data_IF_381319851296
#
_entry.id   IF_381319851296
#
_cell.length_a   1.000
_cell.length_b   1.000
_cell.length_c   1.000
_cell.angle_alpha   90.00
_cell.angle_beta   90.00
_cell.angle_gamma   90.00
#
_symmetry.space_group_name_H-M   'P 1'
#
loop_
_entity.id
_entity.type
_entity.pdbx_description
1 polymer ?
#
# COMPACT_ATOMS: atom_id res chain seq x y z
N UNK A 1 -38.25 6.38 -26.32
CA UNK A 1 -37.34 5.62 -26.26
C UNK A 1 -36.12 6.23 -25.88
N UNK A 2 -36.11 6.59 -25.05
CA UNK A 2 -34.98 6.96 -24.20
C UNK A 2 -34.16 6.40 -23.48
N UNK A 3 -32.97 5.97 -24.09
CA UNK A 3 -31.77 5.13 -23.14
C UNK A 3 -31.08 5.67 -22.24
N UNK A 4 -31.27 4.84 -20.92
CA UNK A 4 -30.34 5.47 -19.99
C UNK A 4 -29.11 5.16 -19.64
N UNK A 5 -27.89 5.84 -20.06
CA UNK A 5 -26.64 5.30 -19.64
C UNK A 5 -26.39 5.77 -18.50
N UNK A 6 -26.34 5.14 -17.57
CA UNK A 6 -25.91 4.70 -16.25
C UNK A 6 -24.10 4.90 -16.54
N UNK A 7 -23.83 6.04 -15.81
CA UNK A 7 -22.43 6.21 -16.02
C UNK A 7 -21.65 5.83 -14.58
N UNK A 8 -21.32 4.64 -14.59
CA UNK A 8 -19.99 3.66 -13.60
C UNK A 8 -19.18 4.73 -13.63
N UNK A 9 -18.96 5.76 -12.13
CA UNK A 9 -17.78 5.92 -11.67
C UNK A 9 -17.01 5.04 -11.52
N UNK A 10 -15.87 4.51 -11.47
CA UNK A 10 -14.97 3.74 -11.41
C UNK A 10 -14.01 4.63 -10.23
N UNK A 11 -14.36 4.25 -9.46
CA UNK A 11 -13.18 4.99 -8.10
C UNK A 11 -11.91 4.13 -8.33
N UNK A 12 -10.70 4.26 -9.37
CA UNK A 12 -9.75 4.34 -9.11
C UNK A 12 -8.99 4.92 -7.58
N UNK A 13 -8.81 4.21 -6.79
CA UNK A 13 -7.82 4.92 -5.57
C UNK A 13 -6.74 4.19 -6.36
N UNK A 14 -5.52 5.33 -6.21
CA UNK A 14 -4.29 5.18 -7.37
C UNK A 14 -3.75 5.36 -5.59
N UNK A 15 -3.31 4.23 -5.33
CA UNK A 15 -2.31 3.97 -4.20
C UNK A 15 -0.99 3.78 -4.52
N UNK A 16 -0.51 4.41 -5.10
CA UNK A 16 0.79 5.00 -5.28
C UNK A 16 1.84 4.55 -4.84
N UNK A 17 2.41 3.12 -5.24
CA UNK A 17 3.31 2.67 -4.50
C UNK A 17 5.13 3.36 -4.90
N UNK A 18 5.52 3.46 -4.42
CA UNK A 18 6.94 4.25 -4.94
C UNK A 18 7.53 2.95 -5.48
N UNK A 19 7.20 2.39 -6.81
CA UNK A 19 7.53 1.71 -7.23
C UNK A 19 9.42 1.51 -7.77
N UNK A 20 9.95 0.63 -7.33
CA UNK A 20 10.61 -0.16 -8.17
C UNK A 20 10.44 -0.83 -9.03
N UNK A 21 10.38 -0.10 -10.16
CA UNK A 21 9.79 -0.69 -11.53
C UNK A 21 10.87 -1.45 -11.51
N UNK A 22 10.26 -2.79 -11.73
CA UNK A 22 10.96 -4.14 -12.13
C UNK A 22 10.79 -3.64 -13.89
N UNK A 23 11.97 -3.09 -14.19
CA UNK A 23 12.24 -3.34 -15.76
C UNK A 23 11.94 -4.81 -16.33
N UNK A 24 10.76 -5.09 -17.62
CA UNK A 24 11.20 -6.20 -18.15
C UNK A 24 11.84 -5.38 -19.01
N UNK A 25 12.89 -6.14 -19.76
CA UNK A 25 13.39 -5.82 -20.36
C UNK A 25 13.26 -6.98 -21.27
N UNK A 26 12.51 -6.50 -22.86
CA UNK A 26 12.35 -7.40 -23.93
C UNK A 26 13.83 -7.34 -24.23
N UNK A 27 14.66 -8.81 -24.33
CA UNK A 27 15.62 -9.14 -24.95
C UNK A 27 15.46 -10.48 -25.33
N UNK A 28 15.96 -10.41 -26.37
CA UNK A 28 15.83 -12.40 -27.26
C UNK A 28 16.40 -13.55 -26.33
N UNK A 29 15.73 -14.13 -26.56
CA UNK A 29 16.38 -15.49 -26.44
C UNK A 29 17.51 -16.38 -26.56
N UNK A 30 18.13 -16.25 -25.69
CA UNK A 30 19.36 -16.96 -25.91
C UNK A 30 19.33 -17.92 -24.41
N UNK A 31 19.18 -19.22 -24.62
CA UNK A 31 19.52 -20.21 -23.52
C UNK A 31 20.51 -20.21 -22.80
N UNK A 32 20.62 -19.56 -21.19
CA UNK A 32 21.48 -20.17 -20.07
C UNK A 32 21.45 -20.43 -19.13
N UNK A 33 21.61 -22.03 -19.15
CA UNK A 33 21.38 -22.35 -17.79
C UNK A 33 22.43 -21.43 -17.25
N UNK A 34 21.69 -20.82 -15.90
CA UNK A 34 22.60 -20.16 -15.13
C UNK A 34 21.46 -20.71 -13.87
N UNK A 35 22.64 -20.95 -12.68
CA UNK A 35 22.45 -21.14 -11.42
C UNK A 35 21.78 -20.06 -10.57
N UNK A 36 21.40 -20.52 -9.75
CA UNK A 36 20.62 -20.00 -8.53
C UNK A 36 20.58 -18.71 -8.51
N UNK A 37 19.64 -18.12 -8.39
CA UNK A 37 19.27 -16.65 -8.27
C UNK A 37 19.55 -15.77 -7.05
N UNK A 38 20.81 -14.62 -7.64
CA UNK A 38 20.67 -13.81 -6.99
C UNK A 38 19.83 -13.32 -5.73
N UNK A 39 19.02 -13.54 -5.36
CA UNK A 39 18.36 -13.51 -4.13
C UNK A 39 18.91 -13.78 -3.18
N UNK A 40 19.37 -13.00 -2.10
CA UNK A 40 20.04 -13.12 -0.88
C UNK A 40 19.01 -13.65 0.23
N UNK A 41 19.06 -14.58 0.36
CA UNK A 41 17.91 -15.07 1.34
C UNK A 41 17.30 -14.57 2.23
N UNK A 42 18.98 -14.31 3.29
CA UNK A 42 18.93 -13.22 4.46
C UNK A 42 18.20 -11.91 4.74
N UNK A 43 18.65 -11.80 3.44
CA UNK A 43 17.76 -10.32 2.75
C UNK A 43 16.01 -10.52 2.72
N UNK A 44 15.48 -10.99 1.85
CA UNK A 44 14.28 -11.03 1.46
C UNK A 44 13.41 -12.18 1.96
N UNK A 45 13.77 -12.63 3.16
CA UNK A 45 12.55 -13.61 3.83
C UNK A 45 12.49 -15.05 3.20
N UNK A 46 13.00 -15.33 1.91
CA UNK A 46 13.08 -16.47 1.40
C UNK A 46 14.23 -17.43 0.50
N UNK A 47 14.18 -18.22 0.00
CA UNK A 47 15.01 -18.87 -1.09
C UNK A 47 14.04 -18.81 -2.14
N UNK A 48 14.19 -18.03 -3.20
CA UNK A 48 13.50 -18.03 -4.61
C UNK A 48 14.24 -18.90 -5.34
N UNK A 49 13.83 -19.85 -5.97
CA UNK A 49 14.48 -20.91 -7.15
C UNK A 49 14.08 -20.48 -8.08
N UNK A 50 14.33 -19.36 -8.64
CA UNK A 50 14.08 -19.00 -10.04
C UNK A 50 13.09 -19.08 -10.90
N UNK A 51 11.96 -19.68 -10.66
CA UNK A 51 10.25 -20.25 -11.35
C UNK A 51 9.96 -18.89 -10.98
N UNK A 52 9.29 -18.76 -12.22
CA UNK A 52 8.45 -17.66 -12.44
C UNK A 52 6.62 -18.31 -12.53
N UNK A 53 5.22 -17.94 -12.05
CA UNK A 53 4.61 -18.18 -12.55
C UNK A 53 3.69 -17.03 -12.69
N UNK A 54 3.33 -16.93 -14.15
CA UNK A 54 2.55 -15.68 -14.44
C UNK A 54 1.12 -15.56 -14.25
N UNK A 55 0.53 -16.37 -13.71
CA UNK A 55 -0.66 -16.41 -13.12
C UNK A 55 -0.48 -16.92 -11.59
N UNK A 56 -1.71 -16.42 -10.50
CA UNK A 56 -1.74 -16.45 -9.16
C UNK A 56 -2.42 -18.13 -8.87
N UNK A 57 -1.78 -19.05 -8.61
CA UNK A 57 -2.14 -19.83 -7.97
C UNK A 57 -2.27 -20.49 -6.47
N UNK A 58 -3.87 -20.36 -6.59
CA UNK A 58 -4.47 -21.33 -5.15
C UNK A 58 -4.36 -22.59 -5.35
N UNK A 59 -3.78 -23.22 -4.11
CA UNK A 59 -3.93 -24.65 -4.21
C UNK A 59 -4.18 -25.26 -2.56
N UNK A 60 -5.59 -26.19 -2.47
CA UNK A 60 -5.73 -26.71 -1.05
C UNK A 60 -4.34 -27.39 -0.77
N UNK A 61 -4.97 -27.24 0.74
CA UNK A 61 -4.00 -27.96 1.67
C UNK A 61 -4.78 -28.55 2.56
N UNK A 62 -4.16 -29.43 3.56
CA UNK A 62 -5.09 -30.51 4.45
C UNK A 62 -4.52 -30.09 5.74
N UNK A 63 -3.30 -28.76 5.92
CA UNK A 63 -2.81 -28.23 7.12
C UNK A 63 -2.11 -27.03 6.44
N UNK A 64 -2.15 -25.91 7.58
CA UNK A 64 -1.29 -25.17 7.76
C UNK A 64 0.33 -25.34 7.71
N UNK A 65 1.32 -25.43 7.54
CA UNK A 65 2.50 -25.68 7.54
C UNK A 65 3.30 -25.21 8.74
N UNK A 66 3.24 -23.38 9.04
CA UNK A 66 3.52 -22.82 9.98
C UNK A 66 2.86 -23.15 11.44
N UNK A 67 3.35 -24.05 12.08
CA UNK A 67 2.54 -23.95 13.89
C UNK A 67 2.73 -22.70 14.83
N UNK A 68 3.51 -21.60 14.49
CA UNK A 68 3.55 -20.53 15.11
C UNK A 68 2.56 -20.18 15.53
N UNK A 69 2.15 -18.93 16.96
CA UNK A 69 0.98 -18.54 16.78
C UNK A 69 0.59 -16.81 16.53
N UNK A 70 -0.78 -17.26 15.83
CA UNK A 70 -1.25 -15.88 15.61
C UNK A 70 -0.72 -14.60 16.40
N UNK A 71 -0.40 -13.58 15.92
CA UNK A 71 -0.20 -12.67 16.94
C UNK A 71 -0.64 -11.13 16.96
N UNK A 72 -1.98 -11.50 16.20
CA UNK A 72 -2.34 -9.75 15.64
C UNK A 72 -4.05 -10.25 15.90
N UNK A 73 -4.34 -11.10 16.56
CA UNK A 73 -5.98 -11.46 17.34
C UNK A 73 -6.82 -10.44 17.33
N UNK A 74 -6.74 -9.51 18.44
CA UNK A 74 -7.30 -8.28 18.71
C UNK A 74 -7.79 -7.50 17.55
N UNK A 75 -6.29 -6.90 16.66
CA UNK A 75 -6.42 -6.38 15.61
C UNK A 75 -7.30 -6.71 14.35
N UNK A 76 -6.86 -8.05 14.25
CA UNK A 76 -8.13 -8.55 13.34
C UNK A 76 -9.49 -8.27 13.57
N UNK A 77 -9.66 -8.78 14.77
CA UNK A 77 -11.57 -8.80 14.87
C UNK A 77 -11.89 -7.22 15.19
N UNK A 78 -10.70 -6.46 16.12
CA UNK A 78 -11.25 -5.12 15.75
C UNK A 78 -11.57 -4.49 13.76
N UNK A 79 -10.75 -5.28 13.03
CA UNK A 79 -10.80 -5.08 11.29
C UNK A 79 -12.23 -5.75 10.67
N UNK A 80 -12.58 -7.26 11.75
CA UNK A 80 -13.95 -7.28 11.34
C UNK A 80 -15.21 -6.57 11.93
N UNK A 81 -15.02 -5.76 12.90
CA UNK A 81 -16.00 -5.06 13.77
C UNK A 81 -15.96 -4.27 12.01
N UNK A 82 -14.79 -3.04 11.69
CA UNK A 82 -14.93 -2.22 11.21
C UNK A 82 -15.99 -2.77 9.65
N UNK A 83 -15.22 -3.91 8.97
CA UNK A 83 -16.41 -4.47 8.07
C UNK A 83 -17.53 -4.34 7.98
N UNK A 84 -18.16 -4.91 9.62
CA UNK A 84 -19.72 -5.13 10.01
C UNK A 84 -20.31 -3.42 10.11
N UNK A 85 -19.23 -2.10 10.34
CA UNK A 85 -20.11 -1.14 10.20
C UNK A 85 -19.74 -0.68 9.23
N UNK A 86 -19.31 -0.40 8.33
CA UNK A 86 -18.94 0.12 7.11
C UNK A 86 -19.52 -0.32 5.56
N UNK A 87 -19.49 -2.03 5.79
CA UNK A 87 -19.76 -2.39 4.55
C UNK A 87 -20.84 -3.73 4.84
N UNK A 88 -21.93 -3.36 4.70
CA UNK A 88 -22.80 -4.69 4.76
C UNK A 88 -22.71 -5.91 3.67
N UNK A 89 -22.22 -5.18 2.18
CA UNK A 89 -21.82 -5.88 1.65
C UNK A 89 -20.75 -6.70 1.68
N UNK A 90 -19.92 -6.56 1.53
CA UNK A 90 -18.70 -7.85 2.57
C UNK A 90 -18.72 -8.59 3.69
N UNK A 91 -19.76 -7.82 5.06
CA UNK A 91 -20.44 -8.33 5.84
C UNK A 91 -21.13 -9.91 5.37
N UNK A 92 -22.15 -9.17 4.69
CA UNK A 92 -22.89 -10.82 4.38
C UNK A 92 -22.29 -11.37 3.43
N UNK A 93 -21.83 -10.93 2.40
CA UNK A 93 -21.12 -12.03 1.13
C UNK A 93 -19.59 -13.14 2.46
N UNK A 94 -19.12 -12.31 3.39
CA UNK A 94 -18.24 -13.35 4.00
C UNK A 94 -18.44 -13.90 5.38
N UNK A 95 -19.68 -13.71 5.58
CA UNK A 95 -20.29 -14.14 6.84
C UNK A 95 -20.14 -15.52 7.33
N UNK A 96 -20.10 -16.65 6.50
CA UNK A 96 -19.46 -17.85 6.59
C UNK A 96 -18.44 -18.07 7.23
N UNK A 97 -17.49 -17.59 6.41
CA UNK A 97 -15.97 -17.29 6.90
C UNK A 97 -15.99 -16.53 8.20
N UNK A 98 -16.12 -15.53 8.29
CA UNK A 98 -16.14 -14.57 9.51
C UNK A 98 -16.42 -14.93 11.00
N UNK A 99 -17.43 -15.91 10.63
CA UNK A 99 -17.88 -16.30 11.79
C UNK A 99 -17.20 -16.94 12.80
N UNK A 100 -17.11 -18.54 11.47
CA UNK A 100 -15.93 -19.60 11.81
C UNK A 100 -14.86 -19.18 12.06
N UNK A 101 -14.31 -18.23 11.13
CA UNK A 101 -12.62 -17.85 12.30
C UNK A 101 -12.59 -16.40 13.51
N UNK A 102 -13.99 -15.80 13.57
CA UNK A 102 -14.33 -15.70 14.86
C UNK A 102 -14.25 -16.28 16.09
N UNK A 103 -15.01 -17.69 15.50
CA UNK A 103 -15.07 -18.54 16.29
C UNK A 103 -13.86 -19.14 16.81
N UNK A 104 -12.53 -19.56 15.80
CA UNK A 104 -11.44 -20.12 15.94
C UNK A 104 -10.65 -19.47 16.64
N UNK A 105 -10.24 -17.98 16.40
CA UNK A 105 -9.81 -16.57 17.45
C UNK A 105 -9.86 -16.76 18.71
N UNK A 106 -11.16 -16.45 18.76
CA UNK A 106 -11.90 -16.35 20.65
C UNK A 106 -11.59 -17.87 20.99
N UNK A 107 -10.96 -19.08 20.35
CA UNK A 107 -10.20 -20.43 20.79
C UNK A 107 -9.36 -21.30 20.60
N UNK A 108 -8.44 -19.20 20.60
CA UNK A 108 -7.33 -19.35 20.75
C UNK A 108 -6.13 -19.58 19.28
N UNK A 109 -6.72 -19.28 18.41
CA UNK A 109 -6.78 -19.10 17.07
C UNK A 109 -5.19 -20.07 16.79
N UNK A 110 -5.24 -21.46 17.09
CA UNK A 110 -4.68 -22.69 16.84
C UNK A 110 -4.51 -23.15 15.41
N UNK A 111 -3.48 -22.47 14.68
CA UNK A 111 -3.71 -23.08 13.33
C UNK A 111 -4.30 -25.10 12.59
N UNK A 112 -3.52 -25.62 13.52
CA UNK A 112 -3.74 -27.21 13.69
C UNK A 112 -5.34 -27.72 13.45
N UNK A 113 -5.93 -26.83 14.20
CA UNK A 113 -7.54 -26.78 14.56
C UNK A 113 -8.33 -26.33 13.72
N UNK A 114 -7.81 -25.26 12.40
CA UNK A 114 -8.91 -25.13 11.46
C UNK A 114 -9.68 -25.76 11.10
N UNK A 115 -9.58 -27.14 10.78
CA UNK A 115 -10.51 -28.00 10.46
C UNK A 115 -11.77 -28.58 11.24
N UNK A 116 -11.35 -28.41 12.65
CA UNK A 116 -12.03 -28.15 13.53
C UNK A 116 -13.16 -27.15 13.66
N UNK A 117 -13.34 -26.43 13.42
CA UNK A 117 -14.01 -25.10 12.90
C UNK A 117 -14.70 -24.80 11.58
N UNK A 118 -14.38 -25.95 10.80
CA UNK A 118 -14.77 -25.86 9.26
C UNK A 118 -14.00 -24.84 8.53
N UNK A 119 -12.46 -24.77 8.83
CA UNK A 119 -12.27 -23.83 7.84
C UNK A 119 -11.39 -24.72 6.64
N UNK A 120 -11.53 -24.18 6.20
CA UNK A 120 -10.29 -24.72 4.78
C UNK A 120 -9.72 -23.97 4.27
N UNK A 121 -8.16 -23.85 3.74
CA UNK A 121 -7.25 -23.30 3.60
C UNK A 121 -6.48 -23.80 2.22
N UNK A 122 -6.27 -22.78 1.40
CA UNK A 122 -5.67 -22.32 0.12
C UNK A 122 -4.52 -21.45 0.22
N UNK A 123 -3.20 -22.85 -0.18
CA UNK A 123 -1.81 -21.96 -0.28
C UNK A 123 -1.68 -21.11 -1.70
N UNK A 124 -1.17 -19.87 -1.58
CA UNK A 124 -1.01 -19.48 -2.67
C UNK A 124 0.48 -19.98 -3.18
N UNK A 125 1.03 -20.17 -4.66
CA UNK A 125 2.17 -20.70 -5.09
C UNK A 125 2.89 -20.21 -4.79
N UNK A 126 3.03 -18.76 -4.54
CA UNK A 126 3.84 -17.28 -5.09
C UNK A 126 4.67 -17.31 -6.82
N UNK A 127 5.70 -16.63 -6.75
CA UNK A 127 6.42 -16.29 -8.03
C UNK A 127 6.85 -17.76 -8.59
N UNK A 128 7.59 -18.53 -7.72
CA UNK A 128 8.80 -19.30 -7.89
C UNK A 128 7.48 -20.85 -7.97
N UNK A 129 6.34 -20.84 -7.17
CA UNK A 129 5.88 -21.83 -7.26
C UNK A 129 5.91 -22.84 -5.88
N UNK A 130 6.75 -22.16 -5.03
CA UNK A 130 7.30 -22.89 -3.93
C UNK A 130 7.01 -22.01 -2.52
N UNK A 131 5.50 -21.40 -3.16
CA UNK A 131 5.13 -20.56 -1.87
C UNK A 131 5.02 -19.47 -1.66
N UNK A 132 6.55 -18.83 -2.59
CA UNK A 132 7.19 -17.36 -2.33
C UNK A 132 6.36 -16.10 -2.73
N UNK A 133 5.62 -15.87 -1.83
CA UNK A 133 4.95 -14.40 -1.93
C UNK A 133 5.54 -12.88 -1.88
N UNK A 134 5.54 -12.64 -2.60
CA UNK A 134 6.19 -10.92 -2.31
C UNK A 134 5.10 -10.09 -1.40
N UNK A 135 5.55 -9.39 -0.54
CA UNK A 135 5.32 -8.81 0.51
C UNK A 135 5.62 -7.13 1.11
N UNK A 136 5.40 -6.43 0.23
CA UNK A 136 5.84 -5.05 0.57
C UNK A 136 4.88 -4.39 1.93
N UNK A 137 5.25 -2.93 1.96
CA UNK A 137 4.24 -2.02 2.76
C UNK A 137 3.83 -1.01 2.15
N UNK A 138 2.78 -0.50 3.12
CA UNK A 138 2.55 0.93 2.78
C UNK A 138 1.68 1.40 4.34
N UNK A 139 1.62 3.46 4.22
CA UNK A 139 1.19 3.82 5.37
C UNK A 139 0.09 5.05 5.16
N UNK A 140 0.18 5.56 5.83
CA UNK A 140 -0.80 6.68 6.15
C UNK A 140 0.34 8.06 6.68
N UNK A 141 1.01 8.81 5.24
CA UNK A 141 1.92 9.91 6.17
C UNK A 141 1.28 10.84 6.64
N UNK A 142 1.46 11.63 7.81
CA UNK A 142 1.52 12.72 8.55
C UNK A 142 2.42 13.37 7.92
N UNK A 143 1.19 15.15 7.72
CA UNK A 143 1.95 16.00 7.06
C UNK A 143 1.69 17.52 7.97
N UNK A 144 2.94 18.13 8.88
CA UNK A 144 2.93 19.38 9.02
C UNK A 144 2.64 19.92 8.83
N UNK A 145 1.40 20.80 8.78
CA UNK A 145 1.12 22.22 8.04
C UNK A 145 0.42 23.08 9.34
N UNK A 146 0.41 24.18 8.24
CA UNK A 146 -0.94 25.39 9.47
C UNK A 146 -2.15 25.65 8.30
N UNK A 147 -2.99 25.89 8.70
CA UNK A 147 -4.27 26.47 8.34
C UNK A 147 -4.36 27.92 7.40
N UNK A 148 -3.12 28.61 7.66
CA UNK A 148 -2.60 29.72 6.76
C UNK A 148 -1.16 30.19 6.48
N UNK A 149 -0.79 29.91 5.49
CA UNK A 149 1.03 30.58 5.00
C UNK A 149 0.93 31.64 6.24
N UNK A 150 2.36 30.87 6.48
CA UNK A 150 2.92 31.32 7.44
C UNK A 150 4.33 31.06 7.64
N UNK A 151 5.32 31.84 7.16
CA UNK A 151 7.37 31.29 7.97
C UNK A 151 7.11 30.26 6.11
N UNK A 152 7.96 29.03 6.91
CA UNK A 152 8.19 27.78 6.05
C UNK A 152 7.03 27.36 5.70
N UNK A 153 5.86 27.11 6.66
CA UNK A 153 4.82 26.63 6.01
C UNK A 153 3.77 27.60 4.86
N UNK A 154 4.48 27.11 3.35
CA UNK A 154 4.42 27.72 2.39
C UNK A 154 3.81 27.05 0.94
N UNK A 155 3.84 26.03 1.09
CA UNK A 155 3.47 24.87 0.53
C UNK A 155 1.81 24.19 0.38
N UNK A 156 1.23 25.05 -0.24
CA UNK A 156 -0.05 24.63 -0.01
C UNK A 156 -0.32 22.88 -0.74
N UNK A 157 -1.89 22.78 0.24
CA UNK A 157 -2.41 21.55 -0.05
C UNK A 157 -3.57 21.73 -0.84
N UNK A 158 -4.46 21.41 -1.98
CA UNK A 158 -5.07 22.20 -2.73
C UNK A 158 -6.17 20.98 -2.35
N UNK A 159 -7.24 21.75 -2.23
CA UNK A 159 -8.92 20.95 -3.14
C UNK A 159 -9.21 20.85 -4.20
N UNK A 160 -9.96 20.01 -4.86
CA UNK A 160 -9.87 19.72 -6.34
C UNK A 160 -10.67 20.65 -6.89
N UNK A 161 -9.88 21.37 -7.97
CA UNK A 161 -11.08 22.41 -8.44
C UNK A 161 -11.78 22.08 -9.60
N UNK A 162 -12.69 22.84 -9.81
CA UNK A 162 -13.88 22.73 -10.85
C UNK A 162 -13.14 22.67 -12.47
N UNK A 163 -12.12 22.98 -12.79
CA UNK A 163 -11.30 22.56 -14.18
C UNK A 163 -9.89 22.03 -13.61
N UNK A 164 -9.69 20.57 -13.74
CA UNK A 164 -9.15 19.40 -13.31
C UNK A 164 -7.79 19.81 -14.28
N UNK A 165 -7.60 20.74 -14.79
CA UNK A 165 -6.55 20.39 -16.46
C UNK A 165 -5.06 21.20 -16.39
N UNK A 166 -4.79 21.78 -14.88
CA UNK A 166 -3.57 21.76 -14.73
C UNK A 166 -2.66 21.05 -14.49
N UNK A 167 -1.14 21.37 -15.04
CA UNK A 167 -0.11 20.26 -14.45
C UNK A 167 0.10 20.63 -13.46
N UNK A 168 1.12 19.72 -12.76
CA UNK A 168 1.80 20.17 -11.81
C UNK A 168 2.88 21.25 -11.41
N UNK A 169 3.54 21.82 -12.97
CA UNK A 169 4.22 23.25 -13.16
C UNK A 169 3.13 23.55 -12.98
N UNK A 170 2.40 23.94 -13.88
CA UNK A 170 1.12 25.07 -13.80
C UNK A 170 0.68 25.15 -12.62
N UNK A 171 0.54 24.18 -11.52
CA UNK A 171 0.13 24.29 -10.45
C UNK A 171 1.25 25.58 -9.46
N UNK A 172 2.49 24.70 -9.67
CA UNK A 172 3.68 25.45 -8.92
C UNK A 172 3.78 26.98 -8.96
N UNK A 173 3.29 27.07 -10.63
CA UNK A 173 3.62 28.72 -10.73
C UNK A 173 2.39 29.33 -11.22
N UNK A 174 1.77 28.80 -9.61
CA UNK A 174 0.27 29.58 -8.87
C UNK A 174 -0.99 29.27 -9.86
N UNK A 175 -1.31 28.83 -10.96
CA UNK A 175 -2.30 28.44 -11.51
C UNK A 175 -3.28 28.33 -10.19
N UNK A 176 -3.35 28.43 -9.31
CA UNK A 176 -4.70 27.59 -8.45
C UNK A 176 -4.34 28.51 -6.97
N UNK A 177 -3.59 29.68 -7.00
CA UNK A 177 -3.54 30.65 -5.68
C UNK A 177 -4.22 31.90 -5.87
N UNK A 178 -4.91 31.85 -4.87
CA UNK A 178 -5.71 33.11 -4.58
C UNK A 178 -7.59 32.20 -5.10
N UNK A 179 -7.15 31.12 -5.52
CA UNK A 179 -8.87 30.78 -6.02
C UNK A 179 -9.58 30.08 -4.84
N UNK A 180 -9.43 29.85 -3.59
CA UNK A 180 -9.83 29.52 -2.03
C UNK A 180 -9.94 27.87 -2.03
N UNK A 181 -8.91 27.23 -2.80
CA UNK A 181 -8.80 25.83 -2.76
C UNK A 181 -7.61 25.22 -1.68
N UNK A 182 -7.20 26.64 -1.26
CA UNK A 182 -5.89 25.89 -0.12
C UNK A 182 -6.35 25.52 0.69
N UNK A 183 -6.27 24.24 1.15
CA UNK A 183 -6.92 23.32 2.22
C UNK A 183 -5.99 23.73 3.88
N UNK A 184 -4.37 23.66 3.11
CA UNK A 184 -3.57 23.55 4.06
C UNK A 184 -2.12 24.15 3.69
N UNK A 185 -1.42 24.31 4.47
CA UNK A 185 -0.19 25.09 3.73
C UNK A 185 0.87 24.19 4.75
N UNK A 186 1.42 23.08 4.39
CA UNK A 186 3.16 22.22 4.68
C UNK A 186 4.18 23.62 4.31
N UNK A 187 5.43 23.20 5.55
CA UNK A 187 6.57 23.29 5.26
C UNK A 187 7.55 22.84 4.14
N UNK A 188 7.00 21.34 3.53
CA UNK A 188 7.41 20.36 2.99
C UNK A 188 6.62 20.24 1.18
N UNK A 189 7.55 20.69 0.48
CA UNK A 189 7.16 20.14 -1.27
C UNK A 189 7.00 18.97 -1.37
N UNK A 190 8.18 18.22 -1.04
CA UNK A 190 8.49 16.98 -1.41
C UNK A 190 7.06 16.13 -0.57
N UNK A 191 6.67 16.57 1.27
CA UNK A 191 5.89 15.79 1.41
C UNK A 191 4.63 15.62 0.91
N UNK A 192 4.37 16.95 0.80
CA UNK A 192 2.83 17.16 -0.14
C UNK A 192 2.96 16.86 -1.58
N UNK A 193 4.17 15.98 -2.13
CA UNK A 193 4.27 14.81 -3.07
C UNK A 193 3.73 13.64 -3.03
N UNK A 194 4.31 13.34 -1.51
CA UNK A 194 4.55 12.21 -0.76
C UNK A 194 3.24 11.47 -0.29
N UNK A 195 2.45 12.73 0.11
CA UNK A 195 0.81 12.45 0.38
C UNK A 195 -0.18 12.54 -0.99
N UNK A 196 0.45 13.27 -2.12
CA UNK A 196 -0.19 12.84 -3.48
C UNK A 196 0.10 11.28 -3.65
N UNK A 197 1.19 10.76 -3.52
CA UNK A 197 1.53 9.26 -3.95
C UNK A 197 0.77 8.15 -3.03
N UNK A 198 0.80 8.54 -2.00
CA UNK A 198 -0.53 7.89 -1.12
C UNK A 198 -1.53 7.77 -1.33
N UNK A 199 -2.12 8.95 -1.70
CA UNK A 199 -3.58 9.63 -2.68
C UNK A 199 -4.92 9.96 -0.79
N UNK A 200 -4.17 9.87 0.01
CA UNK A 200 -4.37 10.22 1.67
C UNK A 200 -3.56 10.06 2.58
N UNK A 201 -3.58 11.01 3.41
CA UNK A 201 -2.98 10.98 4.85
C UNK A 201 -3.58 11.56 5.84
N UNK A 202 -2.79 12.30 6.67
CA UNK A 202 -2.77 12.72 8.12
C UNK A 202 -2.21 14.40 7.88
N UNK A 203 -3.05 15.40 8.31
CA UNK A 203 -2.64 17.05 8.54
C UNK A 203 -2.33 17.12 9.91
N UNK A 204 -1.50 17.29 10.52
CA UNK A 204 -0.97 18.05 12.04
C UNK A 204 -1.03 19.15 11.61
N UNK A 205 -1.95 20.15 12.32
CA UNK A 205 -1.50 21.61 12.65
C UNK A 205 -1.21 21.70 13.44
N UNK A 206 -0.89 20.94 14.69
CA UNK A 206 -0.22 21.26 16.04
C UNK A 206 -1.40 21.59 16.95
N UNK A 207 -2.14 21.17 16.89
CA UNK A 207 -3.43 21.19 17.57
C UNK A 207 -4.36 20.31 18.10
N UNK A 208 -3.35 19.28 18.76
CA UNK A 208 -2.78 17.99 19.15
C UNK A 208 -4.20 17.18 18.36
N UNK A 209 -5.20 17.55 17.52
CA UNK A 209 -5.39 16.25 16.72
C UNK A 209 -4.62 16.05 14.53
N UNK A 210 -4.79 14.68 14.67
CA UNK A 210 -4.65 14.93 13.31
C UNK A 210 -5.94 15.32 12.54
N UNK A 211 -6.34 15.59 11.41
CA UNK A 211 -7.21 15.64 10.39
C UNK A 211 -6.43 14.75 9.32
N UNK A 212 -8.35 14.15 8.36
CA UNK A 212 -8.07 13.17 7.62
C UNK A 212 -8.06 14.21 6.50
N UNK A 213 -6.79 14.39 5.46
CA UNK A 213 -6.98 14.77 4.31
C UNK A 213 -7.13 12.93 2.94
N UNK A 214 -8.58 13.05 2.53
CA UNK A 214 -8.86 12.69 1.76
C UNK A 214 -8.67 12.36 0.33
N UNK A 215 -8.55 11.60 -0.46
CA UNK A 215 -8.18 11.89 -1.96
C UNK A 215 -9.93 12.55 -2.83
N UNK A 216 -9.72 13.75 -3.05
CA UNK A 216 -10.85 14.16 -3.91
C UNK A 216 -10.88 13.99 -5.72
N UNK A 217 -9.86 14.02 -6.24
CA UNK A 217 -9.56 13.37 -7.27
C UNK A 217 -7.55 13.69 -7.79
N UNK A 218 -7.83 13.77 -9.44
CA UNK A 218 -6.34 14.22 -9.59
C UNK A 218 -6.38 14.88 -11.38
N UNK A 219 -5.44 15.32 -12.00
CA UNK A 219 -5.62 16.20 -12.98
C UNK A 219 -5.91 16.07 -14.46
N UNK A 220 -5.52 14.36 -14.04
CA UNK A 220 -5.79 13.33 -15.48
C UNK A 220 -4.25 13.21 -16.44
N UNK A 221 -3.39 13.74 -15.90
CA UNK A 221 -2.06 13.65 -16.28
C UNK A 221 -1.42 12.18 -16.25
N UNK A 222 -0.44 11.53 -16.80
CA UNK A 222 -0.03 10.43 -16.65
C UNK A 222 1.19 10.62 -15.50
N UNK A 223 0.77 9.80 -14.91
CA UNK A 223 2.20 10.16 -13.31
C UNK A 223 3.21 9.39 -14.06
N UNK A 224 4.73 10.10 -13.59
CA UNK A 224 6.19 9.80 -13.60
C UNK A 224 6.32 9.56 -12.36
N UNK A 225 7.48 8.40 -11.90
CA UNK A 225 7.84 7.88 -10.81
C UNK A 225 9.37 8.87 -10.86
N UNK A 226 8.82 9.60 -9.55
CA UNK A 226 9.84 10.48 -8.88
C UNK A 226 11.33 9.95 -8.35
N UNK A 227 11.13 8.70 -8.11
CA UNK A 227 12.51 7.93 -8.01
C UNK A 227 12.57 7.29 -8.85
N UNK A 228 12.41 6.89 -9.75
CA UNK A 228 12.55 6.28 -10.98
C UNK A 228 13.38 7.29 -12.05
N UNK A 229 12.85 8.76 -11.86
CA UNK A 229 13.98 9.88 -12.61
C UNK A 229 15.03 10.09 -11.45
N UNK A 230 15.10 9.91 -10.53
CA UNK A 230 16.43 10.07 -9.72
C UNK A 230 17.08 9.06 -10.27
N UNK A 231 16.86 7.40 -10.31
CA UNK A 231 17.65 6.70 -10.62
C UNK A 231 18.80 7.08 -11.87
N UNK A 232 17.27 7.98 -13.01
CA UNK A 232 17.81 8.01 -14.52
C UNK A 232 18.73 8.44 -14.59
N UNK A 233 18.71 10.01 -13.66
CA UNK A 233 19.81 11.30 -13.58
C UNK A 233 20.85 10.27 -12.47
N UNK A 234 20.94 9.78 -12.34
CA UNK A 234 22.69 8.78 -11.67
C UNK A 234 22.11 9.65 -9.76
N UNK A 235 21.19 10.49 -9.71
CA UNK A 235 21.39 10.74 -8.02
C UNK A 235 21.16 10.09 -7.24
N UNK A 236 20.34 8.61 -7.21
CA UNK A 236 20.38 7.41 -6.09
C UNK A 236 20.67 6.39 -6.99
N UNK A 237 21.24 5.55 -6.80
CA UNK A 237 21.69 3.89 -7.00
C UNK A 237 20.07 3.08 -6.93
N UNK A 238 20.35 2.06 -7.52
CA UNK A 238 18.90 1.98 -7.89
C UNK A 238 18.57 0.84 -6.78
N UNK A 239 19.30 0.29 -6.08
CA UNK A 239 19.33 -0.63 -5.09
C UNK A 239 18.99 0.23 -3.65
N UNK A 240 19.49 1.50 -3.75
CA UNK A 240 19.24 2.06 -2.75
C UNK A 240 18.12 3.29 -2.48
N UNK A 241 17.14 2.65 -3.85
CA UNK A 241 16.14 3.53 -3.94
C UNK A 241 15.08 3.87 -2.80
N UNK A 242 14.35 4.10 -1.81
CA UNK A 242 13.59 4.25 -1.16
C UNK A 242 12.88 5.70 -1.20
N UNK A 243 11.54 6.18 -0.01
CA UNK A 243 10.76 7.24 0.31
C UNK A 243 12.40 7.58 1.29
N UNK A 244 12.61 7.01 2.02
CA UNK A 244 13.88 7.77 2.77
C UNK A 244 15.08 8.48 1.86
N UNK A 245 15.36 7.93 1.04
CA UNK A 245 16.45 8.29 -0.29
C UNK A 245 16.12 9.51 -0.57
N UNK A 246 14.61 9.32 -0.88
CA UNK A 246 14.35 10.67 -2.00
C UNK A 246 13.66 11.84 -0.99
N UNK A 247 13.65 12.14 0.02
CA UNK A 247 13.32 12.88 1.33
C UNK A 247 15.23 13.13 1.32
N UNK A 248 16.02 12.28 1.81
CA UNK A 248 16.95 12.67 2.13
C UNK A 248 17.80 13.43 0.86
N UNK A 249 17.52 12.92 -0.41
CA UNK A 249 18.21 13.87 -1.10
C UNK A 249 17.40 15.11 -1.65
N UNK A 250 16.34 15.31 -1.37
CA UNK A 250 15.01 16.42 -1.24
C UNK A 250 15.84 17.43 -0.03
N UNK A 251 16.21 17.14 0.59
CA UNK A 251 16.84 17.85 1.83
C UNK A 251 18.56 18.64 1.52
N UNK A 252 18.94 17.74 0.42
CA UNK A 252 20.78 17.80 0.33
C UNK A 252 20.34 18.82 -0.88
N UNK A 253 19.23 18.71 -1.57
CA UNK A 253 18.84 19.73 -3.29
C UNK A 253 17.55 20.54 -2.68
N UNK A 254 17.54 21.65 -2.07
CA UNK A 254 16.28 21.66 -1.72
C UNK A 254 16.01 23.10 -2.98
N UNK A 255 17.06 23.47 -3.75
CA UNK A 255 16.34 24.06 -5.20
C UNK A 255 16.44 23.50 -6.11
N UNK A 256 16.59 22.14 -6.17
CA UNK A 256 16.29 21.44 -7.69
C UNK A 256 14.59 20.35 -6.66
N UNK A 257 14.23 20.30 -6.03
CA UNK A 257 12.90 19.86 -5.79
C UNK A 257 12.15 19.96 -6.72
N UNK A 258 11.23 21.10 -6.67
CA UNK A 258 10.72 21.70 -7.75
C UNK A 258 10.57 21.40 -9.02
N UNK A 259 11.92 21.56 -9.50
CA UNK A 259 12.35 20.88 -11.17
C UNK A 259 12.03 19.72 -11.51
N UNK A 260 12.51 19.08 -9.71
CA UNK A 260 12.37 17.40 -9.79
C UNK A 260 10.67 16.55 -10.30
N UNK A 261 9.91 17.23 -9.47
CA UNK A 261 8.35 16.99 -9.72
C UNK A 261 7.58 17.78 -9.99
N UNK A 262 7.98 18.51 -10.91
CA UNK A 262 7.72 18.77 -12.28
C UNK A 262 7.34 17.86 -13.59
N UNK A 263 8.45 17.08 -13.34
CA UNK A 263 8.39 16.03 -14.42
C UNK A 263 7.38 14.80 -14.40
N UNK A 264 7.22 14.80 -12.87
CA UNK A 264 5.79 14.00 -12.71
C UNK A 264 4.46 15.41 -13.32
N UNK A 265 4.31 15.16 -14.13
CA UNK A 265 2.61 16.66 -14.58
C UNK A 265 2.05 15.96 -13.59
N UNK A 266 1.06 14.56 -13.10
CA UNK A 266 -0.02 14.42 -12.49
C UNK A 266 0.20 15.04 -10.96
N UNK A 267 -0.87 15.43 -10.74
CA UNK A 267 -1.05 15.89 -9.36
C UNK A 267 -2.68 15.49 -8.58
N UNK A 268 -2.94 15.18 -7.48
CA UNK A 268 -3.58 14.61 -6.50
C UNK A 268 -4.12 16.18 -5.10
N UNK A 269 -5.35 15.69 -5.16
CA UNK A 269 -6.27 16.92 -4.81
C UNK A 269 -6.98 16.66 -3.57
N UNK A 270 -6.90 17.06 -2.46
CA UNK A 270 -7.58 16.01 -0.94
C UNK A 270 -8.77 17.03 -0.78
N UNK A 271 -9.86 16.68 -0.03
CA UNK A 271 -10.68 16.93 0.99
C UNK A 271 -10.47 17.13 2.58
N UNK A 272 -11.01 17.84 3.13
CA UNK A 272 -10.88 18.08 4.47
C UNK A 272 -11.67 16.90 5.30
N UNK A 273 -11.72 15.97 6.02
CA UNK A 273 -12.00 14.93 6.52
C UNK A 273 -11.81 14.92 8.10
N UNK A 274 -12.21 15.93 8.96
CA UNK A 274 -11.47 16.03 10.43
C UNK A 274 -11.85 14.28 11.10
N UNK A 275 -12.90 13.81 11.04
CA UNK A 275 -13.56 12.93 11.45
C UNK A 275 -13.18 11.42 10.94
N UNK A 276 -12.56 11.73 9.70
CA UNK A 276 -12.66 10.43 8.77
C UNK A 276 -11.42 9.50 8.78
N UNK A 277 -11.21 8.58 8.38
CA UNK A 277 -10.11 7.46 8.57
C UNK A 277 -9.72 6.68 7.32
N UNK A 278 -8.40 6.58 7.47
CA UNK A 278 -7.80 6.09 6.11
C UNK A 278 -9.03 4.51 5.61
N UNK A 279 -9.19 4.62 4.51
CA UNK A 279 -9.79 3.82 4.10
C UNK A 279 -9.42 2.63 2.71
N UNK A 280 -8.99 1.46 2.37
CA UNK A 280 -9.14 0.31 1.43
C UNK A 280 -10.23 0.75 0.57
N UNK A 281 -9.91 0.20 -0.58
CA UNK A 281 -10.84 0.25 -1.92
C UNK A 281 -11.57 -0.11 -1.40
N UNK A 282 -12.11 -1.48 -0.51
CA UNK A 282 -13.40 -1.96 -0.28
C UNK A 282 -14.33 -0.82 0.45
N UNK A 283 -13.94 0.85 1.06
CA UNK A 283 -14.53 1.33 1.66
C UNK A 283 -14.65 1.59 3.14
N UNK A 284 -13.44 0.36 3.79
CA UNK A 284 -13.73 -0.03 5.27
C UNK A 284 -12.57 0.47 5.74
N UNK A 285 -12.46 1.18 6.80
CA UNK A 285 -11.56 1.44 7.52
C UNK A 285 -10.38 0.79 7.89
N UNK A 286 -9.40 0.68 7.24
CA UNK A 286 -7.87 0.09 7.22
C UNK A 286 -7.54 -0.21 9.29
N UNK A 287 -7.38 -1.61 9.73
CA UNK A 287 -6.12 -1.66 10.44
C UNK A 287 -5.00 -2.18 10.24
N UNK A 288 -4.06 -1.38 10.95
CA UNK A 288 -2.05 -1.78 10.85
C UNK A 288 -2.29 -3.64 11.36
N UNK A 289 -1.64 -3.83 10.36
CA UNK A 289 -1.09 -4.94 9.91
C UNK A 289 -2.35 -6.55 9.70
N UNK A 290 -3.51 -5.87 9.72
CA UNK A 290 -4.66 -7.12 9.87
C UNK A 290 -5.73 -6.58 8.30
N UNK A 291 -5.03 -5.71 7.79
CA UNK A 291 -5.44 -5.08 6.50
C UNK A 291 -4.34 -5.46 5.58
N UNK A 292 -4.93 -5.50 4.22
CA UNK A 292 -4.23 -5.95 3.28
C UNK A 292 -4.26 -5.33 1.70
N UNK A 293 -3.48 -5.23 0.79
CA UNK A 293 -4.08 -4.64 -0.59
C UNK A 293 -3.18 -5.82 -1.56
N UNK A 294 -3.95 -6.52 -2.07
CA UNK A 294 -4.27 -7.78 -3.17
C UNK A 294 -4.68 -7.28 -4.32
N UNK A 295 -4.30 -8.28 -5.18
CA UNK A 295 -5.12 -8.51 -6.39
C UNK A 295 -6.15 -9.27 -6.65
N UNK A 296 -7.42 -7.73 -6.59
CA UNK A 296 -8.68 -8.49 -6.13
C UNK A 296 -9.05 -9.71 -7.16
N UNK A 297 -8.06 -9.47 -8.65
CA UNK A 297 -8.77 -10.73 -9.69
C UNK A 297 -8.40 -11.88 -9.36
N UNK A 298 -7.36 -12.01 -8.18
CA UNK A 298 -6.65 -13.46 -7.81
C UNK A 298 -7.26 -13.71 -5.80
N UNK A 299 -7.85 -12.72 -5.26
CA UNK A 299 -8.02 -12.39 -4.12
C UNK A 299 -9.00 -11.01 -3.91
N UNK A 300 -9.98 -11.84 -3.84
CA UNK A 300 -11.51 -10.68 -4.02
C UNK A 300 -11.16 -10.06 -2.46
N UNK A 301 -11.72 -9.10 -2.50
CA UNK A 301 -11.99 -7.75 -1.61
C UNK A 301 -12.72 -8.72 -0.61
N UNK A 302 -12.83 -8.37 0.70
CA UNK A 302 -13.17 -9.37 1.90
C UNK A 302 -12.91 -11.12 2.44
N UNK A 303 -11.61 -11.29 1.55
CA UNK A 303 -10.85 -12.13 1.84
C UNK A 303 -10.30 -12.66 3.02
N UNK A 304 -10.30 -13.38 3.42
CA UNK A 304 -9.63 -13.74 5.14
C UNK A 304 -8.00 -13.97 4.67
N UNK A 305 -6.90 -14.12 5.49
CA UNK A 305 -6.09 -14.50 4.81
C UNK A 305 -5.16 -14.61 6.41
N UNK A 306 -4.67 -15.87 6.25
CA UNK A 306 -3.57 -15.54 7.31
C UNK A 306 -1.97 -16.10 6.38
N UNK A 307 -1.23 -15.04 7.12
CA UNK A 307 0.05 -14.30 6.13
C UNK A 307 1.55 -14.85 7.33
N UNK A 308 2.08 -15.27 6.34
CA UNK A 308 3.69 -15.11 7.15
C UNK A 308 4.54 -13.76 6.90
N UNK A 309 4.15 -12.90 8.17
CA UNK A 309 5.19 -11.87 7.74
C UNK A 309 6.61 -11.71 8.12
N UNK A 310 7.86 -11.79 7.27
CA UNK A 310 8.58 -11.17 7.70
C UNK A 310 9.12 -10.51 8.49
N UNK A 311 9.88 -10.68 9.49
CA UNK A 311 10.76 -10.08 10.36
C UNK A 311 11.76 -9.37 10.13
N UNK A 312 11.87 -7.98 9.80
CA UNK A 312 13.07 -7.17 9.53
C UNK A 312 13.83 -6.30 10.56
N UNK A 313 14.88 -5.94 10.31
CA UNK A 313 15.81 -4.96 11.53
C UNK A 313 15.48 -4.03 11.12
N UNK A 314 16.07 -2.77 11.76
CA UNK A 314 16.37 -1.48 11.24
C UNK A 314 17.13 -1.52 9.67
N UNK A 315 17.52 -2.16 9.50
CA UNK A 315 18.91 -1.72 7.96
C UNK A 315 17.67 -2.37 6.92
N UNK A 316 16.42 -3.57 7.32
CA UNK A 316 15.59 -3.86 6.41
C UNK A 316 15.83 -5.04 5.99
N UNK A 317 16.84 -5.54 6.62
CA UNK A 317 17.50 -7.38 6.40
C UNK A 317 16.36 -8.32 7.35
N UNK A 318 15.83 -9.51 6.81
CA UNK A 318 15.08 -10.25 7.57
C UNK A 318 16.01 -11.13 8.37
N UNK A 319 15.39 -11.10 9.84
CA UNK A 319 16.14 -11.53 11.02
C UNK A 319 15.95 -12.94 11.08
N UNK A 320 15.44 -13.93 9.70
CA UNK A 320 15.57 -15.22 10.13
C UNK A 320 14.10 -16.05 10.30
N UNK A 321 13.17 -14.97 11.29
CA UNK A 321 11.47 -15.41 11.39
C UNK A 321 10.68 -14.63 10.87
N UNK A 322 9.34 -15.46 10.61
CA UNK A 322 8.13 -14.78 10.43
C UNK A 322 7.10 -15.19 11.59
N UNK A 323 6.38 -14.15 11.71
CA UNK A 323 5.30 -14.39 12.20
C UNK A 323 3.58 -14.40 11.59
N UNK A 324 3.08 -15.17 11.92
CA UNK A 324 1.88 -15.67 11.33
C UNK A 324 0.48 -14.25 12.05
N UNK A 325 -0.26 -13.61 10.92
CA UNK A 325 -0.99 -12.67 11.50
C UNK A 325 -1.97 -13.06 10.62
N UNK A 326 -3.41 -12.83 11.06
CA UNK A 326 -4.44 -12.60 10.57
C UNK A 326 -4.78 -11.74 9.54
N UNK A 327 -5.60 -11.10 8.68
CA UNK A 327 -5.57 -10.13 7.55
C UNK A 327 -6.92 -10.35 6.77
N UNK A 328 -7.34 -9.26 6.58
CA UNK A 328 -8.65 -9.04 5.49
C UNK A 328 -8.14 -8.32 4.23
N UNK A 329 -8.33 -8.78 3.38
CA UNK A 329 -7.69 -8.24 2.01
C UNK A 329 -9.36 -7.09 1.56
N UNK A 330 -8.95 -5.73 1.64
CA UNK A 330 -9.63 -4.66 1.52
C UNK A 330 -8.97 -3.45 1.05
N UNK A 331 -7.55 -3.47 0.39
CA UNK A 331 -7.32 -2.61 -0.52
C UNK A 331 -7.41 -2.69 -2.04
N UNK A 332 -6.84 -2.25 -2.84
CA UNK A 332 -5.84 -2.53 -4.02
C UNK A 332 -4.77 -1.96 -4.29
N UNK A 333 -4.25 -1.98 -5.10
CA UNK A 333 -2.66 -0.81 -5.88
C UNK A 333 -2.27 -1.20 -7.21
N UNK A 334 -2.42 -0.25 -7.69
CA UNK A 334 -1.86 -0.61 -9.49
C UNK A 334 -0.96 -1.27 -9.68
N UNK A 335 0.41 -1.74 -8.71
CA UNK A 335 1.15 -2.56 -8.94
C UNK A 335 1.18 -3.78 -7.86
N UNK A 336 -0.05 -3.76 -7.22
CA UNK A 336 0.00 -4.98 -6.24
C UNK A 336 -1.07 -5.88 -7.69
N UNK A 337 -0.16 -6.80 -8.23
CA UNK A 337 -0.86 -7.67 -8.97
C UNK A 337 -0.16 -9.37 -9.15
N UNK A 338 -1.09 -10.22 -8.37
CA UNK A 338 -1.03 -11.74 -8.72
C UNK A 338 -0.58 -11.96 -7.45
N UNK A 339 0.72 -12.37 -7.06
CA UNK A 339 1.33 -12.61 -5.95
C UNK A 339 2.17 -11.92 -5.18
N UNK A 340 1.68 -10.54 -5.21
CA UNK A 340 2.32 -9.54 -4.32
C UNK A 340 0.57 -9.18 -3.36
N UNK A 341 1.13 -8.82 -2.20
CA UNK A 341 0.59 -8.35 -1.31
C UNK A 341 1.25 -7.22 -0.71
N UNK A 342 0.57 -6.06 -0.11
CA UNK A 342 1.08 -4.70 0.20
C UNK A 342 0.38 -4.44 1.73
N UNK A 343 1.05 -4.28 2.71
CA UNK A 343 0.69 -4.57 4.14
C UNK A 343 0.74 -3.13 4.25
N UNK A 344 -0.82 -2.66 5.01
CA UNK A 344 -1.00 -1.73 5.70
C UNK A 344 -0.13 -2.02 6.80
N UNK A 345 0.75 -0.95 7.05
CA UNK A 345 1.95 -0.60 8.42
C UNK A 345 1.12 0.72 9.46
N UNK A 346 0.02 1.25 9.44
CA UNK A 346 -0.66 2.14 10.15
C UNK A 346 -0.28 3.83 9.47
N UNK A 347 0.16 4.63 10.76
CA UNK A 347 0.14 6.04 10.18
C UNK A 347 1.59 6.40 10.78
N UNK A 348 1.97 7.49 10.00
CA UNK A 348 3.31 8.24 10.37
C UNK A 348 4.56 7.82 10.13
N UNK A 349 5.47 8.25 10.31
CA UNK A 349 7.12 7.84 10.07
C UNK A 349 7.16 6.61 10.48
N UNK A 350 7.12 5.87 11.63
CA UNK A 350 7.45 5.03 11.87
C UNK A 350 7.14 3.97 11.41
N UNK A 351 5.81 3.70 10.92
CA UNK A 351 5.41 3.35 9.96
C UNK A 351 5.61 3.59 8.27
N UNK A 352 6.00 4.08 8.20
CA UNK A 352 6.31 5.20 6.70
C UNK A 352 8.28 3.90 6.75
N UNK A 353 8.46 4.12 7.57
CA UNK A 353 10.27 3.57 7.45
C UNK A 353 10.19 2.02 7.53
N UNK A 354 9.33 1.29 8.09
CA UNK A 354 9.01 -0.52 7.88
C UNK A 354 8.61 -0.71 6.87
N UNK A 355 7.02 0.43 6.51
CA UNK A 355 6.85 0.33 4.79
C UNK A 355 8.02 0.44 3.83
N UNK A 356 8.79 1.30 3.73
CA UNK A 356 9.92 1.59 2.87
C UNK A 356 11.20 0.38 2.84
N UNK A 357 11.19 0.07 4.60
CA UNK A 357 11.92 -1.57 4.26
C UNK A 357 11.65 -2.67 3.81
N UNK A 358 10.23 -2.54 3.74
CA UNK A 358 9.15 -4.13 3.23
C UNK A 358 9.72 -4.69 1.92
N UNK A 359 10.05 -5.63 1.43
CA UNK A 359 10.42 -5.91 0.57
C UNK A 359 10.85 -7.72 0.55
N UNK A 360 10.20 -8.07 0.98
CA UNK A 360 10.36 -9.31 1.74
C UNK A 360 9.32 -10.29 1.55
N UNK A 361 9.77 -11.94 1.21
CA UNK A 361 8.87 -13.20 0.49
C UNK A 361 8.05 -13.79 1.71
N UNK A 362 7.15 -14.07 2.01
CA UNK A 362 6.53 -15.09 3.06
C UNK A 362 5.22 -16.14 2.67
N UNK A 363 4.25 -16.91 3.05
CA UNK A 363 3.45 -17.70 2.43
C UNK A 363 2.45 -16.66 2.91
N UNK A 364 1.60 -17.13 2.01
CA UNK A 364 -0.10 -16.61 2.26
C UNK A 364 -1.14 -18.52 2.07
N UNK A 365 -2.09 -18.13 3.06
CA UNK A 365 -2.85 -19.02 2.71
C UNK A 365 -4.50 -18.00 2.82
N UNK A 366 -5.13 -18.57 2.25
CA UNK A 366 -7.13 -17.89 1.94
C UNK A 366 -7.54 -18.99 2.29
N UNK A 367 -8.32 -18.39 3.97
CA UNK A 367 -9.06 -19.19 4.74
C UNK A 367 -10.55 -19.20 3.86
N UNK A 368 -10.96 -19.89 3.77
CA UNK A 368 -12.56 -20.73 3.43
C UNK A 368 -13.79 -21.20 4.70
#
# INVERSE_FOLDING_TARGET
MRLNQTLWSTFLTLSAIVLLASCSSNGSKTSRNSGASDVDPQKFGAVYQGRSYQQAILAPVNQVENKSAVINQGDFLAQLSNIHSYSGKLSSNFAPIYDKVTAWVLAGANVNELNNFGIHSQVMKGFDGYQNVLMTGYYSPVIHARRTQQGKYNQPIYALPSQKRFSRAEIYAGALKGKGLELAYSDSMIDNFLLGVQGSGYVDFGEGNLNYFAYAGQNGYPYAAVGRLLVEDGEIPKEKMSIQAIRDWANANPSRVQGLLERNPSYVFFKNDPNGKVKGAAGVPLVPMASVASDRGVIPLGSVLLVEVPQIDNEGNWTGEHKLHLMVALDVGGAVNGHHFDLYRGIGDQAGHIAGLSKHYGRVWVLR
#
